data_IF_442362356215
#
_entry.id   IF_442362356215
#
_cell.length_a   1.000
_cell.length_b   1.000
_cell.length_c   1.000
_cell.angle_alpha   90.00
_cell.angle_beta   90.00
_cell.angle_gamma   90.00
#
_symmetry.space_group_name_H-M   'P 1'
#
loop_
_entity.id
_entity.type
_entity.pdbx_description
1 polymer ?
#
# COMPACT_ATOMS: atom_id res chain seq x y z
N UNK A 1 14.70 9.69 8.32
CA UNK A 1 14.00 7.97 8.72
C UNK A 1 13.33 7.64 7.66
N UNK A 2 13.42 6.62 6.72
CA UNK A 2 12.97 5.92 5.66
C UNK A 2 11.20 5.48 6.20
N UNK A 3 10.52 5.89 4.70
CA UNK A 3 8.83 5.51 5.11
C UNK A 3 8.69 5.17 3.93
N UNK A 4 7.65 4.15 3.60
CA UNK A 4 6.86 3.72 2.44
C UNK A 4 5.65 4.97 2.26
N UNK A 5 6.04 5.60 0.58
CA UNK A 5 5.25 6.92 0.18
C UNK A 5 4.31 6.00 -0.89
N UNK A 6 3.25 6.46 -1.53
CA UNK A 6 3.43 6.36 -2.56
C UNK A 6 4.06 7.00 -3.77
N UNK A 7 4.51 6.61 -5.07
CA UNK A 7 5.15 7.59 -5.83
C UNK A 7 5.19 8.98 -5.97
N UNK A 8 5.87 9.47 -5.76
CA UNK A 8 5.56 11.36 -5.86
C UNK A 8 7.48 11.74 -6.64
N UNK A 9 6.60 12.73 -7.10
CA UNK A 9 7.41 13.25 -8.27
C UNK A 9 8.71 14.02 -7.64
N UNK A 10 8.31 14.57 -6.10
CA UNK A 10 9.79 14.72 -5.28
C UNK A 10 10.82 14.44 -5.53
N UNK A 11 10.61 13.00 -5.55
CA UNK A 11 12.40 12.06 -5.17
C UNK A 11 12.71 12.29 -6.73
N UNK A 12 12.70 12.85 -7.94
CA UNK A 12 12.92 12.29 -9.22
C UNK A 12 14.31 12.28 -9.41
N UNK A 13 14.91 12.98 -9.10
CA UNK A 13 16.27 13.14 -9.32
C UNK A 13 17.24 11.93 -8.25
N UNK A 14 16.61 11.77 -7.43
CA UNK A 14 17.65 10.41 -6.62
C UNK A 14 16.63 8.94 -7.33
N UNK A 15 15.51 8.72 -7.98
CA UNK A 15 14.91 8.12 -8.49
C UNK A 15 16.01 7.85 -9.73
N UNK A 16 15.96 9.22 -10.63
CA UNK A 16 16.89 8.89 -12.05
C UNK A 16 17.97 8.15 -11.48
N UNK A 17 18.77 8.59 -10.43
CA UNK A 17 20.12 8.14 -9.51
C UNK A 17 20.08 6.71 -9.41
N UNK A 18 18.88 5.93 -9.01
CA UNK A 18 18.41 4.77 -8.64
C UNK A 18 18.54 4.22 -9.94
N UNK A 19 17.73 4.11 -10.71
CA UNK A 19 17.83 3.55 -12.31
C UNK A 19 18.95 3.67 -12.77
N UNK A 20 19.63 4.17 -12.73
CA UNK A 20 21.34 4.33 -13.58
C UNK A 20 22.07 3.50 -12.94
N UNK A 21 21.80 3.09 -11.50
CA UNK A 21 22.54 2.33 -10.42
C UNK A 21 21.76 0.55 -10.89
N UNK A 22 20.64 0.55 -11.24
CA UNK A 22 19.98 -1.10 -11.24
C UNK A 22 20.40 -1.17 -13.12
N UNK A 23 20.89 0.20 -14.04
CA UNK A 23 20.82 -0.27 -15.14
C UNK A 23 22.59 -0.78 -15.00
N UNK A 24 23.14 -0.41 -14.10
CA UNK A 24 24.81 -0.69 -13.92
C UNK A 24 25.23 -1.95 -13.55
N UNK A 25 23.93 -2.57 -12.95
CA UNK A 25 23.87 -3.99 -12.62
C UNK A 25 23.55 -4.76 -13.61
N UNK A 26 22.69 -4.10 -15.17
CA UNK A 26 21.89 -5.20 -16.12
C UNK A 26 20.62 -5.27 -16.13
N UNK A 27 20.02 -4.56 -15.12
CA UNK A 27 18.76 -3.95 -15.17
C UNK A 27 18.17 -3.56 -16.17
N UNK A 28 17.56 -3.93 -17.91
CA UNK A 28 16.93 -3.40 -18.71
C UNK A 28 17.39 -4.09 -19.15
N UNK A 29 18.05 -4.84 -19.54
CA UNK A 29 18.19 -5.80 -20.91
C UNK A 29 17.49 -6.65 -21.59
N UNK A 30 17.77 -6.99 -22.46
CA UNK A 30 16.18 -7.74 -23.31
C UNK A 30 15.74 -9.19 -22.70
N UNK A 31 16.38 -9.87 -22.00
CA UNK A 31 16.04 -10.91 -21.62
C UNK A 31 15.65 -10.71 -19.68
N UNK A 32 15.74 -9.18 -19.48
CA UNK A 32 15.36 -9.48 -18.09
C UNK A 32 13.69 -8.65 -17.88
N UNK A 33 12.85 -9.81 -17.83
CA UNK A 33 11.76 -10.18 -17.41
C UNK A 33 10.87 -9.21 -16.22
N UNK A 34 12.09 -8.82 -15.46
CA UNK A 34 11.34 -8.00 -14.21
C UNK A 34 10.66 -6.36 -14.40
N UNK A 35 10.12 -6.35 -13.03
CA UNK A 35 9.34 -4.46 -13.58
C UNK A 35 10.47 -3.35 -13.78
N UNK A 36 11.31 -3.67 -13.36
CA UNK A 36 12.74 -2.71 -13.22
C UNK A 36 13.00 -3.00 -14.64
N UNK A 37 13.33 -3.92 -15.26
CA UNK A 37 13.40 -4.25 -16.63
C UNK A 37 12.72 -3.87 -17.47
N UNK A 38 11.42 -4.00 -17.54
CA UNK A 38 10.85 -3.36 -18.47
C UNK A 38 10.57 -1.76 -18.28
N UNK A 39 10.48 -1.40 -16.92
CA UNK A 39 10.46 -0.03 -17.15
C UNK A 39 11.55 0.45 -17.72
N UNK A 40 12.40 0.16 -17.48
CA UNK A 40 13.81 0.59 -17.66
C UNK A 40 13.85 0.87 -19.58
N UNK A 41 13.18 -0.12 -20.06
CA UNK A 41 13.26 -0.21 -21.51
C UNK A 41 12.25 0.82 -22.00
N UNK A 42 11.06 0.61 -21.04
CA UNK A 42 9.96 1.73 -21.79
C UNK A 42 9.76 3.08 -21.48
N UNK A 43 10.77 3.08 -20.48
CA UNK A 43 10.77 4.67 -19.96
C UNK A 43 12.37 5.42 -19.53
N UNK A 44 13.14 4.59 -19.74
CA UNK A 44 14.29 4.76 -18.97
C UNK A 44 14.68 6.50 -19.95
N UNK A 45 15.33 6.62 -20.72
CA UNK A 45 15.72 7.42 -21.84
C UNK A 45 14.50 8.65 -21.51
N UNK A 46 13.60 8.74 -21.05
CA UNK A 46 12.19 10.28 -21.29
C UNK A 46 12.43 10.75 -20.09
N UNK A 47 12.23 9.44 -19.44
CA UNK A 47 12.31 9.78 -17.33
C UNK A 47 12.95 11.44 -16.80
N UNK A 48 14.22 11.27 -17.82
CA UNK A 48 14.90 13.01 -17.57
C UNK A 48 14.13 14.06 -17.36
N UNK A 49 12.87 14.04 -18.29
CA UNK A 49 11.27 15.48 -18.61
C UNK A 49 10.88 14.79 -17.85
N UNK A 50 10.31 16.17 -16.39
CA UNK A 50 9.55 16.07 -15.39
C UNK A 50 8.12 15.89 -15.77
N UNK A 51 8.09 15.95 -16.53
CA UNK A 51 6.27 15.57 -17.05
C UNK A 51 6.32 14.52 -17.80
N UNK A 52 7.28 13.60 -18.19
CA UNK A 52 7.21 12.01 -18.53
C UNK A 52 7.59 11.70 -17.16
N UNK A 53 7.98 12.10 -16.23
CA UNK A 53 8.08 11.31 -15.04
C UNK A 53 7.22 11.30 -14.16
N UNK A 54 6.15 12.43 -14.17
CA UNK A 54 5.08 12.55 -13.30
C UNK A 54 3.83 11.80 -14.05
N UNK A 55 4.04 11.45 -15.21
CA UNK A 55 2.83 10.60 -16.02
C UNK A 55 2.72 9.50 -15.36
N UNK A 56 4.48 8.80 -15.44
CA UNK A 56 4.86 7.81 -14.96
C UNK A 56 4.44 7.08 -13.47
N UNK A 57 4.63 8.66 -12.42
CA UNK A 57 4.41 8.61 -11.28
C UNK A 57 2.51 8.21 -10.93
N UNK A 58 1.38 8.88 -11.75
CA UNK A 58 0.20 9.05 -12.18
C UNK A 58 -0.17 7.68 -12.23
N UNK A 59 0.59 7.23 -13.32
CA UNK A 59 0.78 5.50 -13.95
C UNK A 59 0.26 4.62 -12.60
N UNK A 60 1.45 4.64 -11.98
CA UNK A 60 1.94 3.92 -11.33
C UNK A 60 0.85 3.87 -9.97
N UNK A 61 0.52 5.12 -9.70
CA UNK A 61 -0.59 5.29 -8.75
C UNK A 61 -2.07 4.52 -9.34
N UNK A 62 -2.38 5.05 -10.26
CA UNK A 62 -3.51 4.36 -11.17
C UNK A 62 -3.80 3.03 -11.41
N UNK A 63 -2.38 1.73 -11.13
CA UNK A 63 -2.31 0.55 -11.48
C UNK A 63 -2.91 -0.08 -9.73
N UNK A 64 -3.45 1.05 -9.13
CA UNK A 64 -4.41 0.22 -7.87
C UNK A 64 -5.51 -0.24 -8.14
N UNK A 65 -6.13 0.54 -9.30
CA UNK A 65 -7.39 0.23 -9.30
C UNK A 65 -7.90 -1.05 -10.58
N UNK A 66 -9.28 -1.06 -10.13
CA UNK A 66 -9.61 -2.33 -11.24
C UNK A 66 -9.58 -2.28 -12.65
N UNK A 67 -10.31 -1.28 -13.06
CA UNK A 67 -10.28 -0.86 -14.32
C UNK A 67 -9.49 -0.10 -15.17
N UNK A 68 -8.53 0.09 -14.36
CA UNK A 68 -7.13 0.54 -15.02
C UNK A 68 -6.68 -0.05 -16.41
N UNK A 69 -6.79 0.39 -17.45
CA UNK A 69 -5.80 -1.00 -18.47
C UNK A 69 -4.46 -2.01 -18.13
N UNK A 70 -4.62 -2.90 -18.40
CA UNK A 70 -3.69 -3.57 -18.31
C UNK A 70 -3.46 -5.25 -18.87
N UNK A 71 -2.13 -5.72 -19.10
CA UNK A 71 -2.18 -6.66 -19.71
C UNK A 71 -2.69 -7.79 -19.22
N UNK A 72 -2.92 -8.62 -20.08
CA UNK A 72 -3.45 -10.03 -19.78
C UNK A 72 -2.80 -11.18 -19.02
N UNK A 73 -3.36 -11.40 -17.72
CA UNK A 73 -2.23 -12.25 -17.12
C UNK A 73 -1.95 -10.76 -15.45
N UNK A 74 -2.00 -9.51 -15.68
CA UNK A 74 -1.83 -8.69 -14.83
C UNK A 74 -2.70 -8.58 -13.75
N UNK A 75 -2.90 -8.18 -12.54
CA UNK A 75 -3.48 -7.29 -11.65
C UNK A 75 -3.42 -6.24 -11.11
N UNK A 76 -4.10 -5.71 -10.88
CA UNK A 76 -4.16 -4.43 -10.35
C UNK A 76 -2.70 -4.65 -8.96
N UNK A 77 -2.16 -3.42 -8.85
CA UNK A 77 -0.82 -3.84 -7.80
C UNK A 77 -0.87 -2.12 -7.10
N UNK A 78 -0.58 -2.24 -5.94
CA UNK A 78 -0.26 -0.95 -5.05
C UNK A 78 1.59 -0.98 -4.92
N UNK A 79 2.11 0.03 -5.81
CA UNK A 79 3.70 0.42 -5.77
C UNK A 79 3.40 1.24 -4.75
N UNK A 80 4.61 1.32 -3.70
CA UNK A 80 5.06 2.25 -2.88
C UNK A 80 6.73 2.22 -2.97
N UNK A 81 6.87 3.53 -2.67
CA UNK A 81 8.83 3.90 -2.90
C UNK A 81 8.79 3.72 -1.69
N UNK A 82 9.95 3.65 -0.79
CA UNK A 82 10.87 3.60 -0.02
C UNK A 82 11.37 4.75 -0.12
N UNK A 83 11.19 5.80 1.06
CA UNK A 83 11.93 7.27 1.02
C UNK A 83 12.48 7.63 2.18
N UNK A 84 13.85 8.24 2.20
CA UNK A 84 13.91 8.86 3.11
C UNK A 84 14.39 10.30 2.84
N UNK A 85 13.43 11.27 2.85
CA UNK A 85 13.39 12.67 2.96
C UNK A 85 13.35 12.91 1.41
N UNK A 86 14.03 13.51 0.46
CA UNK A 86 13.81 13.49 -1.04
C UNK A 86 14.91 11.88 -1.29
N UNK A 87 15.53 11.28 -0.81
CA UNK A 87 16.28 9.80 -1.39
C UNK A 87 15.43 8.95 -1.58
N UNK A 88 15.33 8.57 -2.84
CA UNK A 88 14.90 7.41 -3.41
C UNK A 88 15.42 5.83 -2.83
N UNK A 89 15.29 5.45 -2.17
CA UNK A 89 15.78 4.25 -1.77
C UNK A 89 15.87 2.52 -2.71
N UNK A 90 14.23 2.03 -2.78
CA UNK A 90 13.62 1.17 -3.33
C UNK A 90 12.30 1.28 -3.37
N UNK A 91 11.80 0.10 -4.08
CA UNK A 91 10.40 0.30 -3.73
C UNK A 91 9.54 -1.06 -3.24
N UNK A 92 8.38 -1.29 -3.27
CA UNK A 92 7.29 -2.47 -2.74
C UNK A 92 6.42 -2.43 -3.35
N UNK A 93 6.10 -3.66 -4.03
CA UNK A 93 4.54 -3.90 -5.08
C UNK A 93 4.06 -5.05 -4.61
N UNK A 94 2.56 -4.70 -3.97
CA UNK A 94 1.74 -5.37 -3.87
C UNK A 94 0.35 -5.81 -4.82
N UNK A 95 0.28 -7.12 -4.89
CA UNK A 95 -0.36 -7.59 -6.33
C UNK A 95 -1.38 -7.69 -5.29
N UNK A 96 -2.57 -7.60 -5.68
CA UNK A 96 -3.91 -7.31 -5.12
C UNK A 96 -4.78 -8.86 -4.89
N UNK A 97 -4.41 -9.75 -6.10
CA UNK A 97 -4.41 -11.14 -6.17
C UNK A 97 -3.47 -11.85 -6.80
N UNK A 98 -3.17 -13.38 -6.55
CA UNK A 98 -2.91 -14.29 -7.63
C UNK A 98 -3.27 -14.96 -8.36
N UNK A 99 -2.81 -14.90 -9.73
CA UNK A 99 -2.97 -15.57 -10.83
C UNK A 99 -2.27 -17.23 -10.59
N UNK A 100 -2.13 -17.95 -11.59
CA UNK A 100 -1.70 -19.22 -11.21
C UNK A 100 -0.01 -19.14 -11.33
N UNK A 101 0.05 -17.97 -12.45
CA UNK A 101 1.78 -17.48 -13.14
C UNK A 101 2.14 -16.60 -11.58
N UNK A 102 1.41 -15.87 -11.02
CA UNK A 102 2.11 -15.33 -9.55
C UNK A 102 2.09 -16.49 -8.48
N UNK A 103 1.46 -17.26 -8.57
CA UNK A 103 1.40 -18.77 -7.20
C UNK A 103 2.81 -19.13 -7.65
N UNK A 104 3.22 -19.28 -8.86
CA UNK A 104 4.21 -20.07 -9.08
C UNK A 104 5.85 -19.34 -9.00
N UNK A 105 5.87 -17.98 -9.61
CA UNK A 105 7.30 -17.25 -9.70
C UNK A 105 7.00 -15.86 -9.22
N UNK A 106 5.64 -15.28 -9.52
CA UNK A 106 5.71 -13.76 -8.35
C UNK A 106 5.26 -13.63 -7.13
N UNK A 107 4.54 -14.14 -6.37
CA UNK A 107 3.55 -13.63 -5.55
C UNK A 107 2.87 -12.57 -4.91
N UNK A 108 2.59 -12.53 -4.12
CA UNK A 108 1.86 -11.13 -3.95
C UNK A 108 2.68 -9.86 -3.85
N UNK A 109 4.16 -9.88 -3.03
CA UNK A 109 4.90 -8.89 -2.85
C UNK A 109 6.01 -9.26 -3.87
N UNK A 110 6.38 -8.15 -4.60
CA UNK A 110 7.98 -8.04 -4.89
C UNK A 110 8.22 -6.77 -4.01
N UNK A 111 9.89 -6.73 -3.90
CA UNK A 111 10.60 -5.27 -3.72
C UNK A 111 12.15 -5.31 -4.14
N UNK A 112 12.26 -4.23 -4.25
CA UNK A 112 14.17 -3.71 -4.27
C UNK A 112 14.65 -2.86 -3.90
N UNK A 113 15.99 -3.31 -3.57
CA UNK A 113 16.54 -1.45 -3.11
C UNK A 113 17.67 -1.46 -4.08
N UNK A 114 17.98 0.16 -4.00
CA UNK A 114 19.07 0.67 -4.84
C UNK A 114 20.64 -0.34 -4.64
N UNK A 115 21.37 -0.05 -5.63
CA UNK A 115 22.86 -1.29 -5.13
C UNK A 115 23.52 -0.25 -3.79
N UNK A 116 23.57 1.10 -3.73
CA UNK A 116 24.12 1.95 -2.81
C UNK A 116 23.25 1.78 -1.40
N UNK A 117 22.42 1.73 -1.41
CA UNK A 117 21.59 1.22 0.03
C UNK A 117 21.16 0.21 0.60
N UNK A 118 21.75 -1.18 -0.41
CA UNK A 118 21.86 -2.49 0.16
C UNK A 118 22.61 -2.59 1.45
N UNK A 119 22.04 -4.09 2.26
CA UNK A 119 22.70 -4.89 3.62
C UNK A 119 22.65 -3.60 4.84
N UNK A 120 22.16 -3.09 4.75
CA UNK A 120 21.70 -1.81 6.00
C UNK A 120 20.09 -2.10 6.10
N UNK A 121 19.24 -3.20 6.14
CA UNK A 121 18.25 -3.58 6.74
C UNK A 121 17.17 -3.01 5.70
N UNK A 122 17.36 -2.13 4.79
CA UNK A 122 15.89 -1.54 4.01
C UNK A 122 14.93 -2.82 3.51
N UNK A 123 15.85 -3.24 3.38
CA UNK A 123 14.51 -4.69 2.59
C UNK A 123 13.62 -5.41 3.65
N UNK A 124 14.75 -5.30 4.85
CA UNK A 124 13.53 -6.24 6.23
C UNK A 124 12.83 -5.07 6.02
N UNK A 125 12.84 -3.80 6.34
CA UNK A 125 12.27 -3.31 7.23
C UNK A 125 11.19 -2.51 6.26
N UNK A 126 11.14 -2.18 4.91
CA UNK A 126 10.22 -1.94 3.83
C UNK A 126 9.63 -3.15 3.62
N UNK A 127 9.45 -4.24 3.88
CA UNK A 127 9.08 -5.54 4.14
C UNK A 127 7.52 -5.84 5.26
N UNK A 128 8.56 -5.33 6.50
CA UNK A 128 7.49 -5.46 7.12
C UNK A 128 6.01 -4.30 7.62
N UNK A 129 6.57 -2.88 6.59
CA UNK A 129 6.17 -1.70 6.49
C UNK A 129 4.93 -1.99 6.11
N UNK A 130 5.18 -2.63 4.21
CA UNK A 130 4.15 -3.17 3.73
C UNK A 130 3.18 -4.27 3.81
N UNK A 131 3.41 -5.24 4.88
CA UNK A 131 2.22 -6.08 5.69
C UNK A 131 1.22 -5.11 5.71
N UNK A 132 1.25 -4.23 6.72
CA UNK A 132 0.01 -3.99 7.04
C UNK A 132 -1.02 -3.72 5.77
N UNK A 133 -0.18 -2.88 4.91
CA UNK A 133 -1.10 -2.34 3.74
C UNK A 133 -1.66 -3.98 3.16
N UNK A 134 -0.96 -5.03 3.11
CA UNK A 134 -1.33 -5.98 2.23
C UNK A 134 -2.49 -6.57 3.11
N UNK A 135 -2.67 -6.27 4.82
CA UNK A 135 -4.06 -6.91 5.26
C UNK A 135 -5.20 -5.92 4.80
N UNK A 136 -4.83 -4.96 4.69
CA UNK A 136 -6.19 -3.78 3.95
C UNK A 136 -6.67 -4.15 3.09
N UNK A 137 -6.25 -4.94 2.00
CA UNK A 137 -5.96 -5.43 0.84
C UNK A 137 -6.80 -6.78 0.72
N UNK A 138 -6.89 -7.33 2.14
CA UNK A 138 -7.81 -8.47 2.61
C UNK A 138 -6.75 -9.68 2.15
N UNK A 139 -5.54 -9.65 2.13
CA UNK A 139 -4.47 -10.47 1.81
C UNK A 139 -3.91 -11.26 3.57
N UNK A 140 -4.96 -11.78 3.67
CA UNK A 140 -4.18 -12.75 5.28
C UNK A 140 -2.64 -12.93 5.56
N UNK A 141 -2.37 -13.56 4.25
CA UNK A 141 -0.83 -13.97 4.58
C UNK A 141 -0.07 -13.63 3.03
N UNK A 142 0.69 -13.09 3.00
CA UNK A 142 1.43 -12.47 1.73
C UNK A 142 2.44 -13.91 1.08
N UNK A 143 2.29 -14.85 -0.27
CA UNK A 143 2.96 -15.10 -0.93
C UNK A 143 4.39 -14.05 -1.06
N UNK A 144 5.21 -14.38 -0.73
CA UNK A 144 6.87 -13.82 -1.29
C UNK A 144 7.54 -14.94 -2.20
N UNK A 145 8.27 -14.67 -3.04
CA UNK A 145 9.23 -16.03 -3.85
C UNK A 145 10.35 -15.15 -3.86
N UNK A 146 11.46 -15.79 -3.55
CA UNK A 146 13.03 -15.50 -4.31
C UNK A 146 13.31 -16.91 -4.91
N UNK A 147 14.48 -15.97 -5.75
CA UNK A 147 15.31 -17.27 -6.49
C UNK A 147 16.16 -18.36 -4.94
N UNK A 148 16.63 -19.16 -5.07
CA UNK A 148 17.50 -19.86 -4.12
C UNK A 148 18.83 -19.96 -3.72
N UNK A 149 19.47 -18.45 -4.54
CA UNK A 149 20.37 -18.32 -4.18
C UNK A 149 20.94 -17.19 -4.15
N UNK A 150 19.48 -16.18 -4.38
CA UNK A 150 19.06 -15.49 -3.76
C UNK A 150 18.74 -15.12 -1.95
N UNK A 151 20.05 -15.37 -1.04
CA UNK A 151 20.27 -15.75 0.37
C UNK A 151 19.76 -13.92 1.21
N UNK A 152 20.01 -12.89 0.27
CA UNK A 152 19.11 -12.04 1.02
C UNK A 152 17.83 -11.49 1.29
N UNK A 153 16.93 -12.36 -0.09
CA UNK A 153 16.00 -11.97 0.05
C UNK A 153 15.01 -13.11 0.99
N UNK A 154 15.91 -14.20 0.99
CA UNK A 154 15.11 -15.44 1.99
C UNK A 154 15.59 -15.06 3.20
N UNK A 155 16.62 -14.29 3.60
CA UNK A 155 16.90 -13.81 4.98
C UNK A 155 15.67 -12.38 5.61
N UNK A 156 15.10 -11.84 4.78
CA UNK A 156 14.40 -10.83 4.61
C UNK A 156 12.93 -11.45 4.81
N UNK A 157 12.60 -12.47 3.96
CA UNK A 157 11.10 -12.61 3.77
C UNK A 157 11.27 -13.62 5.64
N UNK A 158 12.19 -14.28 6.01
CA UNK A 158 12.41 -14.63 7.16
C UNK A 158 12.11 -13.91 8.25
N UNK A 159 13.05 -13.31 8.35
CA UNK A 159 13.09 -11.85 9.32
C UNK A 159 11.68 -11.13 9.71
N UNK A 160 10.72 -11.54 8.99
CA UNK A 160 9.27 -11.17 8.58
C UNK A 160 8.33 -11.63 8.72
N UNK A 161 8.60 -12.91 9.61
CA UNK A 161 7.75 -14.06 10.23
C UNK A 161 7.72 -15.23 8.48
N UNK A 162 8.02 -15.12 7.58
CA UNK A 162 7.91 -15.73 6.52
C UNK A 162 8.28 -17.07 7.25
N UNK A 163 7.09 -18.01 6.74
CA UNK A 163 7.45 -19.39 6.21
C UNK A 163 7.33 -19.84 5.35
N UNK A 164 8.62 -20.91 5.42
CA UNK A 164 8.57 -21.87 3.96
C UNK A 164 7.78 -22.94 3.32
N UNK A 165 7.21 -22.47 2.30
CA UNK A 165 6.07 -23.41 1.90
C UNK A 165 7.22 -24.89 1.19
N UNK A 166 7.52 -24.65 -0.20
CA UNK A 166 8.49 -25.20 -1.16
C UNK A 166 9.41 -24.38 -1.77
N UNK A 167 10.00 -25.32 -2.48
CA UNK A 167 10.73 -25.16 -3.61
C UNK A 167 10.07 -25.48 -5.27
N UNK A 168 9.75 -24.41 -5.84
CA UNK A 168 8.98 -24.83 -7.75
C UNK A 168 9.26 -23.88 -8.31
N UNK A 169 9.60 -24.70 -9.74
CA UNK A 169 10.17 -23.55 -10.88
C UNK A 169 11.12 -22.66 -10.60
N UNK A 170 12.13 -23.18 -9.80
CA UNK A 170 13.16 -22.64 -9.55
C UNK A 170 13.05 -21.12 -9.07
N UNK A 171 11.96 -21.32 -7.51
CA UNK A 171 11.94 -19.94 -6.86
C UNK A 171 11.25 -20.86 -5.32
N UNK A 172 11.90 -20.21 -4.27
CA UNK A 172 11.74 -20.70 -3.32
C UNK A 172 10.52 -19.73 -2.85
N UNK A 173 9.23 -20.36 -2.01
CA UNK A 173 8.23 -20.06 -1.92
C UNK A 173 7.85 -19.71 0.08
N UNK A 174 7.20 -18.53 0.21
CA UNK A 174 7.17 -18.37 1.27
C UNK A 174 5.84 -18.03 2.08
N UNK A 175 4.98 -17.92 2.64
CA UNK A 175 3.90 -17.74 3.71
C UNK A 175 4.41 -16.54 4.52
N UNK A 176 4.11 -15.41 4.53
CA UNK A 176 4.21 -14.14 5.25
C UNK A 176 3.24 -13.62 5.87
N UNK A 177 2.78 -13.91 7.26
CA UNK A 177 1.48 -13.11 7.73
C UNK A 177 1.64 -11.71 7.81
N UNK A 178 0.57 -11.30 7.09
CA UNK A 178 0.01 -9.92 6.83
C UNK A 178 -0.34 -9.44 8.77
N UNK A 179 -0.94 -9.99 9.44
CA UNK A 179 -0.89 -9.34 10.76
C UNK A 179 -0.96 -10.96 11.32
N UNK A 180 -0.78 -10.92 13.10
CA UNK A 180 -1.41 -11.72 13.74
C UNK A 180 -1.89 -12.77 13.94
N UNK A 181 -1.99 -13.72 14.27
CA UNK A 181 -3.13 -14.64 14.23
C UNK A 181 -4.43 -14.21 15.30
N UNK A 182 -5.67 -14.32 14.33
CA UNK A 182 -6.77 -13.14 15.47
C UNK A 182 -6.98 -11.67 15.84
N UNK A 183 -6.08 -11.04 14.74
CA UNK A 183 -6.35 -10.32 14.47
C UNK A 183 -8.12 -9.10 14.07
N UNK A 184 -8.29 -8.53 13.96
CA UNK A 184 -9.47 -7.92 13.80
C UNK A 184 -9.44 -7.16 12.55
N UNK A 185 -10.49 -7.40 11.60
CA UNK A 185 -10.98 -6.60 10.48
C UNK A 185 -10.69 -5.22 10.37
N UNK A 186 -9.82 -4.91 8.86
CA UNK A 186 -9.83 -2.87 9.17
C UNK A 186 -10.80 -2.19 9.15
N UNK A 187 -10.95 -1.36 9.62
CA UNK A 187 -12.31 -0.18 10.17
C UNK A 187 -11.98 0.99 9.14
N UNK A 188 -12.56 1.56 8.54
CA UNK A 188 -12.64 2.74 7.71
C UNK A 188 -12.90 4.33 8.44
N UNK A 189 -12.49 4.85 7.73
CA UNK A 189 -12.66 6.85 7.87
C UNK A 189 -12.55 7.31 6.54
N UNK A 190 -13.87 7.62 6.38
CA UNK A 190 -13.88 9.14 5.22
C UNK A 190 -13.98 10.30 5.89
N UNK A 191 -12.93 11.31 5.25
CA UNK A 191 -13.01 12.54 5.53
C UNK A 191 -12.22 13.24 4.39
N UNK A 192 -12.43 14.67 4.31
CA UNK A 192 -11.86 15.88 3.94
C UNK A 192 -9.78 15.18 3.21
N UNK A 193 -9.64 15.43 2.64
CA UNK A 193 -8.07 15.69 2.01
C UNK A 193 -7.52 16.56 2.93
N UNK A 194 -8.13 17.52 2.61
CA UNK A 194 -7.27 18.62 3.58
C UNK A 194 -7.23 18.00 5.52
N UNK A 195 -8.03 17.40 5.72
CA UNK A 195 -8.17 17.56 7.10
C UNK A 195 -7.13 16.01 7.33
N UNK A 196 -7.17 14.99 6.23
CA UNK A 196 -5.86 14.53 6.65
C UNK A 196 -4.68 15.09 6.87
N UNK A 197 -4.39 15.90 5.48
CA UNK A 197 -3.27 16.40 5.61
C UNK A 197 -2.74 17.42 7.24
N UNK A 198 -3.80 17.80 7.46
CA UNK A 198 -3.84 18.70 8.77
C UNK A 198 -3.38 17.22 10.07
N UNK A 199 -3.99 16.43 10.03
CA UNK A 199 -3.66 15.20 11.04
C UNK A 199 -1.98 14.56 10.55
N UNK A 200 -1.89 14.46 9.13
CA UNK A 200 -0.34 13.85 9.21
C UNK A 200 1.10 15.03 9.77
N UNK A 201 0.20 16.61 9.07
CA UNK A 201 1.14 17.49 10.45
C UNK A 201 1.20 17.88 11.74
N UNK A 202 -0.47 17.17 12.59
CA UNK A 202 0.16 17.39 13.56
C UNK A 202 0.26 15.73 14.51
N UNK A 203 0.37 14.90 13.60
CA UNK A 203 1.24 13.73 14.33
C UNK A 203 -0.25 12.71 14.89
N UNK A 204 -1.51 13.40 14.54
CA UNK A 204 -2.38 12.74 15.21
C UNK A 204 -3.76 13.51 14.73
N UNK A 205 -4.85 12.64 14.56
CA UNK A 205 -5.67 12.92 13.95
C UNK A 205 -6.99 12.64 14.98
N UNK A 206 -7.53 14.02 15.40
CA UNK A 206 -8.52 14.54 16.46
C UNK A 206 -9.75 14.33 16.43
N UNK A 207 -10.35 13.78 15.09
CA UNK A 207 -11.56 13.73 14.61
C UNK A 207 -12.06 14.83 13.55
N UNK A 208 -13.00 14.81 13.01
CA UNK A 208 -14.05 15.97 12.19
C UNK A 208 -14.62 16.26 13.40
N UNK A 209 -15.15 18.03 12.61
CA UNK A 209 -16.09 18.70 13.43
C UNK A 209 -17.60 18.16 14.20
N UNK A 210 -18.19 17.05 13.07
CA UNK A 210 -19.01 15.85 13.26
C UNK A 210 -18.41 15.00 14.41
N UNK A 211 -17.29 14.64 14.52
CA UNK A 211 -16.87 13.59 15.84
C UNK A 211 -16.58 14.74 16.88
N UNK A 212 -16.25 15.34 17.06
CA UNK A 212 -16.25 16.22 18.05
C UNK A 212 -17.55 17.00 18.65
N UNK A 213 -18.29 17.46 17.55
CA UNK A 213 -19.41 17.01 18.32
C UNK A 213 -20.47 16.15 19.36
N UNK A 214 -20.17 14.96 18.76
CA UNK A 214 -20.71 13.86 18.84
C UNK A 214 -19.46 12.75 20.54
N UNK A 215 -18.71 13.32 20.13
CA UNK A 215 -17.60 13.17 21.47
C UNK A 215 -16.77 11.81 20.85
N UNK A 216 -16.63 11.18 20.19
CA UNK A 216 -15.84 10.26 19.67
C UNK A 216 -15.72 10.06 17.90
N UNK A 217 -15.10 9.51 17.36
CA UNK A 217 -14.35 9.43 15.90
C UNK A 217 -15.21 8.55 15.79
N UNK A 218 -15.69 8.60 14.29
CA UNK A 218 -16.85 7.73 13.65
C UNK A 218 -16.42 6.88 12.96
N UNK A 219 -16.03 5.24 12.59
CA UNK A 219 -15.59 4.73 12.11
C UNK A 219 -16.68 3.52 11.27
N UNK A 220 -16.63 3.00 10.08
CA UNK A 220 -17.33 2.16 9.47
C UNK A 220 -16.53 0.80 9.07
N UNK A 221 -17.22 -0.28 9.18
CA UNK A 221 -16.57 -1.30 9.07
C UNK A 221 -16.80 -2.01 7.40
N UNK A 222 -16.03 -2.77 7.05
CA UNK A 222 -16.31 -3.05 5.10
C UNK A 222 -17.33 -3.20 4.72
N UNK A 223 -18.62 -3.72 5.35
CA UNK A 223 -19.76 -3.90 5.06
C UNK A 223 -20.83 -2.51 5.63
N UNK A 224 -20.34 -1.71 6.02
CA UNK A 224 -21.07 -0.47 6.73
C UNK A 224 -20.33 0.76 5.79
N UNK A 225 -19.06 0.47 5.29
CA UNK A 225 -18.27 2.31 5.00
C UNK A 225 -18.89 2.91 3.12
N UNK A 226 -19.61 2.04 2.47
CA UNK A 226 -20.49 2.26 0.81
C UNK A 226 -21.59 2.70 1.42
N UNK A 227 -22.61 2.32 2.55
CA UNK A 227 -23.54 3.00 2.78
C UNK A 227 -23.12 4.32 3.25
N UNK A 228 -22.65 4.27 4.35
CA UNK A 228 -21.96 5.83 4.87
C UNK A 228 -21.82 6.71 3.52
N UNK A 229 -20.50 6.41 2.81
CA UNK A 229 -20.44 7.10 1.60
C UNK A 229 -21.67 7.90 1.10
N UNK A 230 -22.57 6.80 0.90
CA UNK A 230 -23.25 6.96 -0.11
C UNK A 230 -24.41 8.09 0.72
N UNK A 231 -24.84 8.18 1.87
CA UNK A 231 -25.48 8.76 3.42
C UNK A 231 -24.99 10.06 3.24
N UNK A 232 -23.60 10.16 4.10
CA UNK A 232 -22.79 11.18 4.63
C UNK A 232 -22.36 11.98 3.62
N UNK A 233 -21.46 11.57 3.07
CA UNK A 233 -20.55 12.11 1.65
C UNK A 233 -20.83 12.22 0.48
N UNK A 234 -22.15 12.22 0.14
CA UNK A 234 -23.20 12.36 -0.90
C UNK A 234 -22.79 13.75 -1.94
N UNK A 235 -22.06 13.67 -2.54
CA UNK A 235 -21.49 14.91 -3.46
C UNK A 235 -20.71 15.66 -3.04
N UNK A 236 -19.75 15.13 -2.20
CA UNK A 236 -18.51 15.72 -1.71
C UNK A 236 -17.75 15.19 -2.97
N UNK A 237 -15.94 16.18 -2.76
CA UNK A 237 -15.06 15.98 -3.43
C UNK A 237 -13.83 15.98 -2.83
N UNK A 238 -13.13 15.26 -3.43
CA UNK A 238 -11.26 15.66 -2.46
C UNK A 238 -11.56 14.75 -1.38
N UNK A 239 -11.68 13.70 -1.19
CA UNK A 239 -12.30 12.75 -0.01
C UNK A 239 -11.31 11.35 -0.17
N UNK A 240 -10.31 11.22 1.36
CA UNK A 240 -9.69 9.97 1.52
C UNK A 240 -10.23 9.51 2.50
N UNK A 241 -10.23 7.96 1.84
CA UNK A 241 -10.73 6.97 3.16
C UNK A 241 -9.20 6.31 3.47
N UNK A 242 -9.21 6.25 4.80
CA UNK A 242 -7.91 5.81 5.75
C UNK A 242 -8.60 4.10 6.08
N UNK A 243 -7.74 3.32 5.64
CA UNK A 243 -8.01 2.00 6.64
C UNK A 243 -7.23 2.11 7.85
N UNK A 244 -7.86 1.26 8.66
CA UNK A 244 -7.33 1.65 10.48
C UNK A 244 -7.43 0.00 10.86
N UNK A 245 -6.03 -0.20 11.53
CA UNK A 245 -6.07 -1.70 12.57
C UNK A 245 -7.02 -1.03 13.81
N UNK A 246 -7.55 -1.72 13.98
CA UNK A 246 -8.57 -1.27 15.24
C UNK A 246 -7.43 -2.11 16.23
N UNK A 247 -6.63 -2.97 16.36
CA UNK A 247 -5.63 -3.57 17.51
C UNK A 247 -4.84 -2.61 17.64
N UNK A 248 -4.52 -1.26 17.27
CA UNK A 248 -4.11 -0.45 17.64
C UNK A 248 -4.38 0.68 18.42
N UNK A 249 -5.88 0.30 18.31
CA UNK A 249 -6.70 1.72 19.03
C UNK A 249 -6.64 1.39 20.54
N UNK A 250 -7.00 -0.61 20.85
CA UNK A 250 -6.61 -0.37 22.48
C UNK A 250 -8.55 -0.21 22.75
N UNK A 251 -8.73 0.19 24.21
CA UNK A 251 -9.67 -0.24 24.70
C UNK A 251 -10.78 1.11 24.55
N UNK A 252 -10.42 1.91 24.08
CA UNK A 252 -10.99 3.07 23.44
C UNK A 252 -11.87 3.10 22.30
N UNK A 253 -11.68 2.01 21.56
CA UNK A 253 -12.41 1.94 20.73
C UNK A 253 -13.60 1.13 21.48
N UNK A 254 -14.95 1.12 20.62
CA UNK A 254 -16.24 0.88 21.48
C UNK A 254 -16.96 0.09 20.25
N UNK A 255 -17.52 -0.91 19.67
CA UNK A 255 -18.14 -0.82 19.19
C UNK A 255 -20.04 -1.20 19.76
N UNK A 256 -20.93 0.10 18.91
CA UNK A 256 -21.52 0.33 19.57
C UNK A 256 -23.13 0.62 18.98
N UNK A 257 -24.43 -0.08 19.15
CA UNK A 257 -25.25 -0.29 18.23
C UNK A 257 -25.86 1.20 17.88
N UNK A 258 -25.57 1.58 16.39
CA UNK A 258 -26.45 2.44 15.81
C UNK A 258 -27.81 2.13 15.22
N UNK A 259 -28.19 2.85 14.12
CA UNK A 259 -29.24 2.77 13.40
C UNK A 259 -29.38 1.33 12.96
N UNK A 260 -30.32 0.73 13.14
CA UNK A 260 -30.66 -0.95 12.66
C UNK A 260 -29.72 -1.59 13.37
N UNK A 261 -29.95 -1.86 14.50
CA UNK A 261 -28.89 -2.39 15.45
C UNK A 261 -27.86 -2.87 14.92
N UNK A 262 -27.46 -2.38 13.65
CA UNK A 262 -25.97 -2.74 13.67
C UNK A 262 -24.59 -1.95 14.29
N UNK A 263 -23.86 -2.67 14.69
CA UNK A 263 -22.58 -2.27 15.26
C UNK A 263 -21.74 -1.37 14.72
N UNK A 264 -21.22 -0.17 14.94
CA UNK A 264 -20.55 0.80 14.61
C UNK A 264 -19.39 0.98 15.40
N UNK A 265 -17.94 1.00 15.11
CA UNK A 265 -16.50 1.73 15.94
C UNK A 265 -16.26 2.89 16.07
N UNK A 266 -16.60 3.30 17.14
CA UNK A 266 -16.24 4.67 17.57
C UNK A 266 -14.96 4.47 18.68
N UNK A 267 -13.95 5.33 17.98
CA UNK A 267 -13.29 5.94 19.61
C UNK A 267 -13.23 6.71 19.77
N UNK A 268 -12.88 6.70 21.07
CA UNK A 268 -12.95 7.88 22.91
C UNK A 268 -11.83 8.55 22.84
N UNK A 269 -10.96 8.86 21.91
CA UNK A 269 -9.54 9.21 22.01
C UNK A 269 -8.87 9.92 20.27
N UNK A 270 -8.16 10.57 20.22
CA UNK A 270 -7.40 10.67 18.82
C UNK A 270 -7.26 9.99 18.89
N UNK A 271 -7.23 9.02 17.36
CA UNK A 271 -6.43 8.76 16.49
C UNK A 271 -5.29 8.56 16.19
N UNK A 272 -4.01 7.61 16.72
CA UNK A 272 -2.56 7.41 16.45
C UNK A 272 -2.32 7.52 15.00
N UNK A 273 -1.73 7.91 14.16
CA UNK A 273 -1.43 7.70 12.59
C UNK A 273 -0.96 6.59 12.49
N UNK A 274 -0.07 5.98 13.50
CA UNK A 274 0.54 4.70 13.59
C UNK A 274 -0.79 3.68 13.37
N UNK A 275 -2.08 3.88 13.62
CA UNK A 275 -3.13 2.84 13.66
C UNK A 275 -3.55 2.74 11.90
N UNK A 276 -2.74 3.85 11.31
CA UNK A 276 -3.05 3.66 9.74
C UNK A 276 -2.50 3.31 8.97
N UNK A 277 -3.21 2.01 8.09
CA UNK A 277 -2.48 1.11 7.24
C UNK A 277 -2.43 1.18 6.19
N UNK A 278 -3.35 2.04 5.49
CA UNK A 278 -3.85 2.25 4.01
C UNK A 278 -4.23 3.78 3.91
N UNK A 279 -3.98 4.85 3.01
CA UNK A 279 -4.79 6.26 2.68
C UNK A 279 -4.79 5.68 1.47
N UNK A 280 -6.21 5.98 1.07
CA UNK A 280 -6.44 5.84 -0.16
C UNK A 280 -7.33 7.13 -1.17
N UNK A 281 -6.43 8.24 -1.85
CA UNK A 281 -7.23 9.12 -1.69
C UNK A 281 -8.49 8.68 -2.99
N UNK A 282 -9.50 9.18 -2.82
CA UNK A 282 -10.90 8.51 -3.69
C UNK A 282 -11.14 9.03 -4.72
N UNK A 283 -11.77 8.70 -6.01
CA UNK A 283 -12.16 9.05 -7.39
C UNK A 283 -12.72 10.36 -7.31
N UNK A 284 -13.21 11.26 -7.74
CA UNK A 284 -13.43 12.70 -7.76
C UNK A 284 -15.00 12.37 -9.19
N UNK A 285 -14.46 11.52 -10.33
CA UNK A 285 -14.75 11.40 -11.24
C UNK A 285 -16.39 10.63 -11.53
N UNK A 286 -16.65 9.95 -10.16
CA UNK A 286 -17.68 8.58 -10.22
C UNK A 286 -18.34 9.01 -8.91
N UNK A 287 -19.00 8.66 -8.37
CA UNK A 287 -20.46 9.05 -6.99
C UNK A 287 -19.60 8.40 -6.18
N UNK A 288 -19.04 9.03 -4.60
CA UNK A 288 -18.38 8.50 -3.60
C UNK A 288 -18.42 7.46 -3.41
N UNK A 289 -19.99 6.41 -3.43
CA UNK A 289 -20.17 5.80 -2.86
C UNK A 289 -19.45 4.25 -3.79
N UNK A 290 -19.38 4.68 -5.55
CA UNK A 290 -19.00 3.80 -6.02
C UNK A 290 -17.75 3.72 -5.63
N UNK A 291 -17.15 5.43 -5.76
CA UNK A 291 -15.24 5.41 -5.45
C UNK A 291 -15.17 4.44 -4.21
N UNK A 292 -15.65 4.79 -2.69
CA UNK A 292 -15.44 3.65 -2.12
C UNK A 292 -15.54 2.43 -1.93
N UNK A 293 -16.46 1.95 -2.84
CA UNK A 293 -16.62 0.57 -3.60
C UNK A 293 -15.57 -0.06 -4.19
N UNK A 294 -14.89 0.86 -5.44
CA UNK A 294 -13.90 0.71 -6.27
C UNK A 294 -12.49 0.56 -5.56
N UNK A 295 -12.68 1.07 -4.27
CA UNK A 295 -11.17 1.22 -3.44
C UNK A 295 -11.73 0.01 -1.97
N UNK A 296 -12.44 -0.60 -1.96
CA UNK A 296 -12.50 -1.95 -1.24
C UNK A 296 -12.07 -3.17 -1.51
N UNK A 297 -11.12 -4.27 -0.95
CA UNK A 297 -10.37 -5.26 -1.62
C UNK A 297 -11.24 -6.66 -1.75
#
# INVERSE_FOLDING_TARGET
MPSLLLPTVDVHQSFLSAMAEFQAEGRGAPDDETMIGYELREYGDRWADSRVFADYVAALRADAWEETPRRAGFVPATTLWWVDGDAYLGRLAIRHRLTDGLREHGGHIGYDVRSTARRRGHATAMLRAGLPLARSLAIASALVTCDPDNVGSRRVIEANGGVFEDERSGKLRFWVPTAPVGSAPVIYKLLATAEWRAAEAAGVYAGSDFDRGDGFIHFSGTDQVVETAARVFAGQTDLTMLAVDPDVLGDDLRWEASRGGALFPHLYAPMPLTAVVAVIALRDDIPVDEAVAAALP
#
